data_IF_641786843538
#
_entry.id   IF_641786843538
#
_cell.length_a   1.000
_cell.length_b   1.000
_cell.length_c   1.000
_cell.angle_alpha   90.00
_cell.angle_beta   90.00
_cell.angle_gamma   90.00
#
_symmetry.space_group_name_H-M   'P 1'
#
loop_
_entity.id
_entity.type
_entity.pdbx_description
1 polymer ?
#
# COMPACT_ATOMS: atom_id res chain seq x y z
N UNK A 1 3.15 -17.39 -16.11
CA UNK A 1 3.15 -15.90 -15.91
C UNK A 1 3.11 -15.46 -13.80
N UNK A 2 2.42 -16.37 -13.78
CA UNK A 2 2.23 -16.07 -11.96
C UNK A 2 3.49 -15.97 -10.55
N UNK A 3 4.95 -15.91 -11.41
CA UNK A 3 5.99 -15.97 -10.45
C UNK A 3 6.31 -14.55 -10.95
N UNK A 4 5.75 -14.04 -12.38
CA UNK A 4 6.51 -12.56 -12.16
C UNK A 4 5.81 -11.80 -11.46
N UNK A 5 4.65 -11.43 -11.34
CA UNK A 5 3.15 -10.81 -10.90
C UNK A 5 3.65 -11.25 -9.02
N UNK A 6 4.39 -12.03 -8.55
CA UNK A 6 4.53 -12.20 -7.30
C UNK A 6 5.94 -11.48 -6.92
N UNK A 7 6.84 -11.75 -7.94
CA UNK A 7 8.03 -11.09 -7.56
C UNK A 7 7.47 -9.54 -7.59
N UNK A 8 6.72 -8.70 -8.57
CA UNK A 8 6.86 -7.49 -8.84
C UNK A 8 5.97 -6.74 -7.51
N UNK A 9 5.06 -7.95 -6.87
CA UNK A 9 4.81 -7.58 -5.68
C UNK A 9 5.38 -7.47 -4.78
N UNK A 10 6.41 -8.52 -4.26
CA UNK A 10 7.89 -7.88 -3.48
C UNK A 10 8.18 -6.85 -3.63
N UNK A 11 8.36 -6.79 -4.97
CA UNK A 11 9.68 -5.35 -5.60
C UNK A 11 8.88 -4.04 -5.07
N UNK A 12 7.61 -4.10 -5.15
CA UNK A 12 6.81 -2.58 -4.92
C UNK A 12 7.03 -2.87 -3.70
N UNK A 13 6.80 -3.86 -2.13
CA UNK A 13 6.37 -3.63 -0.81
C UNK A 13 7.73 -3.33 -0.30
N UNK A 14 8.83 -4.10 -0.83
CA UNK A 14 10.55 -3.84 -0.84
C UNK A 14 10.11 -2.53 -0.91
N UNK A 15 10.60 -1.88 -2.19
CA UNK A 15 10.90 -0.66 -2.51
C UNK A 15 9.96 0.26 -1.54
N UNK A 16 9.40 0.57 -1.48
CA UNK A 16 8.22 1.44 -0.37
C UNK A 16 8.51 1.35 0.47
N UNK A 17 9.07 0.31 1.39
CA UNK A 17 9.33 0.04 2.87
C UNK A 17 10.92 0.68 3.09
N UNK A 18 11.67 0.24 2.04
CA UNK A 18 13.15 0.80 1.86
C UNK A 18 13.12 2.76 1.86
N UNK A 19 12.09 3.09 1.31
CA UNK A 19 11.48 4.62 1.42
C UNK A 19 11.57 5.15 2.37
N UNK A 20 10.70 4.27 3.53
CA UNK A 20 10.17 4.86 5.21
C UNK A 20 11.57 4.40 5.64
N UNK A 21 12.78 3.48 5.45
CA UNK A 21 13.86 3.61 6.07
C UNK A 21 14.68 4.61 6.08
N UNK A 22 14.82 5.36 5.01
CA UNK A 22 15.43 6.23 5.06
C UNK A 22 15.14 7.65 5.23
N UNK A 23 15.81 8.36 5.75
CA UNK A 23 15.87 9.70 6.07
C UNK A 23 17.00 10.79 5.42
N UNK A 24 17.11 10.47 4.17
CA UNK A 24 17.88 11.78 3.24
C UNK A 24 16.84 11.91 2.22
N UNK A 25 17.63 12.42 0.91
CA UNK A 25 16.83 11.95 -0.36
C UNK A 25 16.20 11.45 -0.36
N UNK A 26 17.29 9.87 -0.51
CA UNK A 26 16.87 8.72 -0.86
C UNK A 26 15.64 8.09 -0.92
N UNK A 27 14.75 8.51 0.24
CA UNK A 27 13.53 8.69 0.57
C UNK A 27 12.68 8.55 -0.28
N UNK A 28 12.56 10.13 -1.50
CA UNK A 28 11.53 10.37 -2.54
C UNK A 28 11.49 9.30 -3.49
N UNK A 29 12.89 8.77 -4.28
CA UNK A 29 13.64 8.57 -5.09
C UNK A 29 12.71 6.83 -5.46
N UNK A 30 13.06 6.22 -3.61
CA UNK A 30 12.70 4.96 -3.53
C UNK A 30 11.16 5.17 -3.06
N UNK A 31 10.44 5.74 -2.66
CA UNK A 31 8.77 5.95 -2.46
C UNK A 31 8.32 5.93 -4.51
N UNK A 32 9.02 7.04 -5.11
CA UNK A 32 8.92 7.36 -6.26
C UNK A 32 9.01 5.87 -6.91
N UNK A 33 10.01 4.81 -7.20
CA UNK A 33 10.15 4.07 -7.74
C UNK A 33 9.60 2.55 -7.24
N UNK A 34 8.70 3.21 -5.84
CA UNK A 34 7.68 1.87 -5.68
C UNK A 34 6.18 2.35 -6.18
N UNK A 35 6.04 3.58 -6.50
CA UNK A 35 5.22 3.79 -7.10
C UNK A 35 4.76 3.01 -9.04
N UNK A 36 5.92 3.07 -9.38
CA UNK A 36 6.42 2.72 -10.91
C UNK A 36 5.94 1.40 -10.62
N UNK A 37 6.63 0.18 -9.56
CA UNK A 37 6.64 -1.02 -9.47
C UNK A 37 4.68 -1.20 -8.90
N UNK A 38 4.11 -0.32 -8.60
CA UNK A 38 2.98 -0.82 -8.38
C UNK A 38 2.26 -0.86 -9.94
N UNK A 39 2.34 0.19 -10.25
CA UNK A 39 2.28 0.35 -11.76
C UNK A 39 2.27 -1.07 -12.27
N UNK A 40 3.60 -1.43 -12.40
CA UNK A 40 4.01 -2.35 -13.50
C UNK A 40 3.15 -3.68 -12.60
N UNK A 41 2.95 -3.70 -11.88
CA UNK A 41 2.07 -5.23 -10.51
C UNK A 41 0.27 -4.99 -11.59
N UNK A 42 0.21 -3.69 -11.38
CA UNK A 42 -1.45 -3.96 -12.25
C UNK A 42 -1.21 -3.82 -14.06
N UNK A 43 -0.32 -3.56 -14.00
CA UNK A 43 0.00 -3.98 -16.11
C UNK A 43 -0.04 -5.54 -15.82
N UNK A 44 1.07 -6.28 -15.57
CA UNK A 44 1.19 -7.56 -15.43
C UNK A 44 -0.22 -8.64 -14.92
N UNK A 45 -0.52 -7.90 -14.28
CA UNK A 45 -1.99 -8.40 -13.81
C UNK A 45 -3.83 -8.36 -14.85
N UNK A 46 -3.25 -7.06 -15.39
CA UNK A 46 -4.05 -7.57 -16.49
C UNK A 46 -3.85 -7.76 -17.98
N UNK A 47 -2.31 -8.71 -17.83
CA UNK A 47 -2.21 -9.40 -19.11
C UNK A 47 -2.50 -10.96 -18.53
N UNK A 48 -2.13 -11.25 -17.41
CA UNK A 48 -2.79 -12.39 -16.64
C UNK A 48 -4.33 -12.38 -17.29
N UNK A 49 -4.78 -11.54 -16.55
CA UNK A 49 -6.38 -11.78 -16.85
C UNK A 49 -6.56 -11.83 -18.49
N UNK A 50 -6.11 -11.13 -19.57
CA UNK A 50 -6.22 -11.48 -20.96
C UNK A 50 -5.70 -12.65 -21.21
N UNK A 51 -4.82 -13.19 -21.18
CA UNK A 51 -4.59 -14.33 -21.39
C UNK A 51 -5.06 -15.58 -20.58
N UNK A 52 -5.95 -15.61 -19.59
CA UNK A 52 -7.16 -16.41 -18.83
C UNK A 52 -5.97 -17.24 -17.51
N UNK A 53 -5.00 -16.68 -17.62
CA UNK A 53 -4.15 -17.19 -16.66
C UNK A 53 -4.64 -17.28 -15.11
N UNK A 54 -4.51 -18.24 -14.01
CA UNK A 54 -4.87 -18.04 -12.41
C UNK A 54 -3.88 -17.33 -12.17
N UNK A 55 -4.11 -16.09 -11.25
CA UNK A 55 -3.45 -15.57 -10.00
C UNK A 55 -4.02 -15.75 -8.49
N UNK A 56 -2.97 -15.23 -7.95
CA UNK A 56 -3.06 -14.87 -6.37
C UNK A 56 -2.29 -13.88 -5.99
N UNK A 57 -2.73 -13.15 -5.27
CA UNK A 57 -1.85 -12.01 -4.45
C UNK A 57 -0.71 -12.63 -3.01
N UNK A 58 -1.04 -13.56 -3.50
CA UNK A 58 -0.14 -14.44 -2.48
C UNK A 58 1.46 -14.70 -2.56
N UNK A 59 2.32 -14.46 -1.40
CA UNK A 59 3.68 -13.97 -2.07
C UNK A 59 4.24 -14.39 -0.39
N UNK A 60 5.64 -14.34 -0.32
CA UNK A 60 6.74 -14.83 0.21
C UNK A 60 6.77 -13.58 1.43
N UNK A 61 7.56 -14.27 2.62
CA UNK A 61 7.70 -13.48 3.57
C UNK A 61 9.08 -11.93 3.20
N UNK A 62 8.25 -10.71 3.79
CA UNK A 62 9.54 -9.54 2.88
C UNK A 62 10.76 -9.41 4.10
N UNK A 63 11.68 -9.52 3.72
CA UNK A 63 12.33 -9.64 5.35
C UNK A 63 13.01 -7.95 5.19
N UNK A 64 12.28 -6.87 6.00
CA UNK A 64 12.98 -5.53 6.06
C UNK A 64 13.51 -4.96 6.70
N UNK A 65 13.93 -6.34 8.35
CA UNK A 65 14.33 -5.61 8.81
C UNK A 65 16.24 -5.63 8.89
N UNK A 66 16.75 -4.44 8.50
CA UNK A 66 17.95 -4.34 8.35
C UNK A 66 18.51 -3.44 9.13
N UNK A 67 20.14 -3.28 9.28
CA UNK A 67 20.50 -2.10 10.23
C UNK A 67 21.57 -0.97 9.53
N UNK A 68 21.36 -0.95 7.97
CA UNK A 68 21.86 -0.75 7.10
C UNK A 68 21.03 -0.13 5.93
N UNK A 69 20.66 0.77 5.24
CA UNK A 69 19.87 0.88 4.25
C UNK A 69 20.63 0.29 2.81
N UNK A 70 21.96 -0.06 2.77
CA UNK A 70 23.03 -0.92 1.86
C UNK A 70 22.27 -2.22 1.70
N UNK A 71 21.64 -2.77 3.07
CA UNK A 71 21.73 -4.07 3.02
C UNK A 71 20.15 -4.65 2.20
N UNK A 72 19.52 -3.57 2.53
CA UNK A 72 18.10 -3.71 1.67
C UNK A 72 17.89 -3.48 0.34
N UNK A 73 18.59 -2.21 0.08
CA UNK A 73 19.33 -1.98 -1.33
C UNK A 73 20.18 -3.05 -2.23
N UNK A 74 20.49 -3.92 -1.78
CA UNK A 74 21.12 -4.74 -2.35
C UNK A 74 20.41 -5.75 -2.94
N UNK A 75 19.39 -6.35 -1.53
CA UNK A 75 17.99 -7.31 -1.95
C UNK A 75 17.55 -6.72 -3.11
N UNK A 76 17.04 -5.57 -2.83
CA UNK A 76 15.66 -5.31 -3.77
C UNK A 76 16.97 -5.02 -5.20
N UNK A 77 17.74 -4.66 -5.56
CA UNK A 77 18.70 -5.05 -6.72
C UNK A 77 18.54 -6.45 -7.10
N UNK A 78 18.85 -6.97 -5.91
CA UNK A 78 18.84 -8.69 -6.73
C UNK A 78 17.52 -8.73 -7.29
N UNK A 79 16.59 -8.88 -6.55
CA UNK A 79 15.32 -9.05 -6.99
C UNK A 79 14.72 -8.52 -8.09
N UNK A 80 14.80 -7.54 -8.67
CA UNK A 80 14.91 -6.70 -9.81
C UNK A 80 15.36 -7.33 -10.73
N UNK A 81 16.96 -8.02 -10.83
CA UNK A 81 17.32 -8.33 -11.40
C UNK A 81 16.64 -9.82 -12.00
N UNK A 82 16.47 -10.52 -10.93
CA UNK A 82 15.31 -11.62 -11.05
C UNK A 82 14.40 -11.37 -11.61
N UNK A 83 13.72 -10.70 -11.36
CA UNK A 83 12.43 -10.01 -11.88
C UNK A 83 12.61 -9.89 -13.60
N UNK A 84 13.70 -9.40 -13.88
CA UNK A 84 13.86 -8.45 -15.66
C UNK A 84 13.86 -10.01 -16.25
N UNK A 85 14.91 -10.61 -15.94
CA UNK A 85 14.86 -11.98 -16.46
C UNK A 85 13.83 -12.75 -16.40
N UNK A 86 12.66 -13.04 -15.74
CA UNK A 86 11.46 -13.48 -15.88
C UNK A 86 10.49 -12.80 -16.97
N UNK A 87 11.19 -11.49 -17.27
CA UNK A 87 10.10 -10.88 -17.95
C UNK A 87 9.90 -11.66 -19.41
N UNK A 88 10.91 -11.97 -19.93
CA UNK A 88 11.07 -13.34 -20.59
C UNK A 88 10.03 -14.14 -21.06
N UNK A 89 9.13 -14.07 -20.28
CA UNK A 89 8.30 -15.38 -19.74
C UNK A 89 6.61 -14.36 -20.39
N UNK A 90 6.98 -13.06 -20.19
CA UNK A 90 5.71 -12.51 -20.47
C UNK A 90 5.22 -12.21 -22.33
N UNK A 91 3.82 -12.77 -22.22
CA UNK A 91 3.24 -12.56 -24.24
C UNK A 91 3.23 -11.30 -24.32
N UNK A 92 2.87 -10.28 -23.78
CA UNK A 92 2.83 -8.30 -23.95
C UNK A 92 4.53 -8.26 -24.27
N UNK A 93 5.47 -8.62 -25.16
CA UNK A 93 6.58 -7.97 -25.13
C UNK A 93 6.60 -6.52 -25.00
N UNK A 94 5.58 -5.37 -25.27
CA UNK A 94 6.01 -3.98 -25.03
C UNK A 94 6.00 -3.62 -23.53
N UNK A 95 5.31 -4.06 -22.90
CA UNK A 95 5.27 -4.09 -21.66
C UNK A 95 6.03 -4.75 -20.84
N UNK A 96 6.77 -6.30 -21.14
CA UNK A 96 8.17 -6.56 -20.96
C UNK A 96 9.01 -5.68 -21.29
N UNK A 97 9.48 -4.93 -22.44
CA UNK A 97 10.62 -3.65 -22.59
C UNK A 97 10.24 -2.76 -21.62
N UNK A 98 9.19 -2.52 -21.65
CA UNK A 98 8.71 -1.16 -20.44
C UNK A 98 9.34 -1.56 -19.41
N UNK A 99 8.98 -2.52 -18.71
CA UNK A 99 8.99 -3.02 -16.90
C UNK A 99 10.47 -2.94 -17.16
N UNK A 100 11.35 -3.82 -17.90
CA UNK A 100 12.97 -4.39 -18.14
C UNK A 100 13.19 -2.65 -18.15
N UNK A 101 13.36 -1.54 -19.30
CA UNK A 101 14.03 -0.13 -18.97
C UNK A 101 13.82 0.31 -18.18
N UNK A 102 12.79 0.17 -17.20
CA UNK A 102 12.08 0.76 -15.64
C UNK A 102 13.34 0.23 -14.57
N UNK A 103 13.37 -0.90 -14.86
CA UNK A 103 14.36 -2.28 -13.89
C UNK A 103 15.77 -1.30 -13.77
N UNK A 104 16.58 -1.44 -14.90
CA UNK A 104 17.47 -0.71 -15.78
C UNK A 104 17.97 0.57 -15.16
N UNK A 105 16.89 1.38 -15.16
CA UNK A 105 17.01 2.73 -14.53
C UNK A 105 17.23 2.65 -12.91
N UNK A 106 16.23 1.99 -12.04
CA UNK A 106 15.80 1.54 -11.09
C UNK A 106 17.23 1.26 -10.19
N UNK A 107 17.75 0.23 -10.74
CA UNK A 107 19.13 -0.38 -10.40
C UNK A 107 19.97 0.40 -10.55
N UNK A 108 20.19 1.15 -11.51
CA UNK A 108 21.56 1.92 -11.68
C UNK A 108 21.59 3.26 -10.78
N UNK A 109 20.04 3.47 -10.30
CA UNK A 109 20.26 4.45 -9.23
C UNK A 109 19.98 3.94 -8.08
N UNK A 110 19.94 2.77 -7.63
CA UNK A 110 20.27 2.32 -6.45
C UNK A 110 21.46 2.03 -6.32
N UNK A 111 22.12 1.49 -6.95
CA UNK A 111 23.54 1.31 -6.91
C UNK A 111 24.36 2.65 -6.75
N UNK A 112 23.98 3.64 -7.10
CA UNK A 112 24.35 4.88 -6.41
C UNK A 112 23.91 5.63 -5.12
N UNK A 113 23.27 5.53 -4.65
CA UNK A 113 22.62 5.52 -3.26
C UNK A 113 23.74 5.70 -2.31
N UNK A 114 23.58 6.82 -1.31
CA UNK A 114 24.62 6.45 0.04
C UNK A 114 23.76 5.95 1.33
N UNK A 115 24.98 5.38 1.65
CA UNK A 115 23.85 4.50 2.94
C UNK A 115 23.62 5.16 4.23
N UNK A 116 22.93 4.38 4.94
CA UNK A 116 22.19 5.30 5.86
C UNK A 116 21.99 4.44 7.03
N UNK A 117 22.18 4.49 8.67
CA UNK A 117 22.13 3.57 9.22
C UNK A 117 20.37 3.54 9.47
N UNK A 118 19.86 2.55 10.03
CA UNK A 118 18.33 2.36 9.80
C UNK A 118 17.76 2.55 11.28
N UNK A 119 16.78 3.04 11.96
CA UNK A 119 16.20 3.20 12.65
C UNK A 119 14.44 2.62 12.72
N UNK A 120 14.46 2.68 11.66
CA UNK A 120 12.57 2.11 11.49
C UNK A 120 12.44 1.34 12.62
N UNK A 121 13.29 0.20 12.72
CA UNK A 121 12.97 -1.04 13.34
C UNK A 121 13.36 -1.07 15.53
N UNK A 122 13.73 0.25 15.97
CA UNK A 122 14.53 0.27 17.10
C UNK A 122 13.72 -0.22 18.34
N UNK A 123 12.14 -0.07 18.00
CA UNK A 123 10.78 -0.78 18.69
C UNK A 123 11.04 0.65 20.17
N UNK A 124 11.36 1.74 20.02
CA UNK A 124 11.56 3.08 21.03
C UNK A 124 10.19 3.09 21.29
N UNK A 125 9.74 3.06 20.01
CA UNK A 125 7.89 3.82 19.93
C UNK A 125 7.78 5.43 20.82
N UNK A 126 8.77 6.37 20.48
CA UNK A 126 8.72 7.47 20.31
C UNK A 126 8.29 8.08 19.49
N UNK A 127 7.39 9.26 19.43
CA UNK A 127 7.19 10.12 18.02
C UNK A 127 8.25 11.40 18.41
N UNK A 128 8.81 11.64 16.79
CA UNK A 128 9.98 12.35 16.97
C UNK A 128 9.14 14.37 17.27
N UNK A 129 9.75 15.12 18.40
CA UNK A 129 9.62 16.04 18.62
C UNK A 129 8.38 16.14 19.86
N UNK A 130 7.46 14.68 20.01
CA UNK A 130 6.26 15.15 20.66
C UNK A 130 6.10 14.10 21.45
N UNK A 131 5.86 14.70 22.54
CA UNK A 131 6.03 13.98 24.21
C UNK A 131 4.71 13.21 24.41
N UNK A 132 4.14 11.85 24.37
CA UNK A 132 2.99 11.02 24.08
C UNK A 132 3.12 10.31 25.40
N UNK A 133 2.00 10.79 26.26
CA UNK A 133 1.57 9.77 27.24
C UNK A 133 1.71 8.20 27.48
N UNK A 134 2.04 6.74 27.78
CA UNK A 134 1.72 5.65 27.62
C UNK A 134 1.00 4.91 27.25
N UNK A 135 -0.29 6.18 27.77
CA UNK A 135 -1.96 5.58 26.87
C UNK A 135 -1.70 6.07 25.55
N UNK A 136 -1.66 7.33 24.92
CA UNK A 136 -1.56 8.03 23.48
C UNK A 136 -0.79 6.76 22.70
N UNK A 137 0.36 6.63 23.04
CA UNK A 137 1.41 5.93 22.57
C UNK A 137 1.02 4.68 22.11
N UNK A 138 0.04 3.74 23.07
CA UNK A 138 -0.21 2.79 22.85
C UNK A 138 -1.66 2.33 22.05
N UNK A 139 -1.92 3.56 22.15
CA UNK A 139 -3.69 3.80 21.24
C UNK A 139 -2.96 3.65 19.70
N UNK A 140 -1.78 4.96 19.81
CA UNK A 140 -0.81 4.79 18.23
C UNK A 140 -0.51 3.83 17.38
N UNK A 141 0.03 3.37 18.51
CA UNK A 141 0.79 1.84 18.03
C UNK A 141 -0.20 0.94 17.24
N UNK A 142 -0.87 0.75 18.28
CA UNK A 142 -1.95 0.04 17.80
C UNK A 142 -2.94 0.00 16.53
N UNK A 143 -3.22 1.69 16.57
CA UNK A 143 -3.54 1.95 15.37
C UNK A 143 -2.88 1.96 13.98
N UNK A 144 -1.49 2.06 14.04
CA UNK A 144 -0.68 1.66 12.79
C UNK A 144 -0.42 0.94 12.41
N UNK A 145 -0.68 -0.44 13.50
CA UNK A 145 -0.93 -1.63 12.82
C UNK A 145 -1.74 -1.95 12.25
N UNK A 146 -3.21 -1.62 12.47
CA UNK A 146 -4.76 -2.06 11.95
C UNK A 146 -4.33 -1.29 11.10
N UNK A 147 -4.31 0.30 11.38
CA UNK A 147 -4.68 0.68 9.60
C UNK A 147 -3.49 0.28 8.66
N UNK A 148 -2.77 -0.01 8.64
CA UNK A 148 -1.61 0.36 7.64
C UNK A 148 -1.77 -1.13 6.99
N UNK A 149 -2.71 -2.43 7.93
CA UNK A 149 -3.04 -3.25 7.11
C UNK A 149 -3.93 -3.13 6.15
N UNK A 150 -5.18 -2.27 6.73
CA UNK A 150 -6.46 -1.80 6.19
C UNK A 150 -6.49 -1.29 5.06
N UNK A 151 -5.48 -0.52 4.75
CA UNK A 151 -4.74 0.58 3.65
C UNK A 151 -4.40 -0.56 2.34
N UNK A 152 -3.56 -0.97 3.05
CA UNK A 152 -2.85 -2.13 2.40
C UNK A 152 -4.24 -2.73 1.32
N UNK A 153 -4.88 -3.69 2.50
CA UNK A 153 -5.81 -4.29 1.46
C UNK A 153 -6.80 -4.28 0.76
N UNK A 154 -7.28 -2.52 1.27
CA UNK A 154 -8.23 -1.53 0.36
C UNK A 154 -7.44 -1.44 -0.78
N UNK A 155 -6.09 -1.03 -1.23
CA UNK A 155 -5.65 -1.07 -2.20
C UNK A 155 -5.14 -2.49 -2.96
N UNK A 156 -5.50 -3.53 -2.26
CA UNK A 156 -5.40 -4.40 -3.04
C UNK A 156 -6.72 -5.49 -3.93
N UNK A 157 -7.77 -4.90 -2.87
CA UNK A 157 -9.18 -4.94 -2.97
C UNK A 157 -9.73 -4.22 -4.32
N UNK A 158 -9.55 -2.70 -4.29
CA UNK A 158 -9.89 -2.15 -5.30
C UNK A 158 -9.11 -2.71 -6.61
N UNK A 159 -7.50 -2.60 -6.87
CA UNK A 159 -7.06 -3.06 -7.69
C UNK A 159 -7.73 -4.38 -8.32
N UNK A 160 -7.53 -5.35 -7.38
CA UNK A 160 -8.67 -6.30 -8.27
C UNK A 160 -9.87 -5.77 -9.17
N UNK A 161 -11.00 -5.11 -8.07
CA UNK A 161 -11.93 -4.69 -8.52
C UNK A 161 -12.26 -4.18 -9.96
N UNK A 162 -10.98 -3.26 -10.19
CA UNK A 162 -11.30 -2.35 -10.81
C UNK A 162 -10.23 -3.27 -12.12
N UNK A 163 -9.71 -4.04 -12.27
CA UNK A 163 -8.71 -5.53 -12.70
C UNK A 163 -10.00 -6.07 -13.83
N UNK A 164 -10.95 -6.28 -12.92
CA UNK A 164 -11.98 -7.29 -13.19
C UNK A 164 -13.55 -6.29 -13.73
N UNK A 165 -13.02 -5.53 -13.91
CA UNK A 165 -14.22 -4.61 -14.59
C UNK A 165 -14.32 -3.56 -15.95
N UNK A 166 -14.83 -3.60 -16.72
CA UNK A 166 -14.79 -3.04 -18.12
C UNK A 166 -15.65 -1.41 -17.93
N UNK A 167 -16.30 -1.30 -16.80
CA UNK A 167 -17.07 -0.18 -16.28
C UNK A 167 -16.44 0.91 -16.54
N UNK A 168 -16.01 2.33 -17.04
CA UNK A 168 -15.44 3.47 -16.51
C UNK A 168 -15.53 4.29 -15.45
N UNK A 169 -17.51 4.08 -14.99
CA UNK A 169 -17.31 4.95 -14.07
C UNK A 169 -17.09 4.21 -12.62
N UNK A 170 -16.80 2.89 -12.61
CA UNK A 170 -16.81 2.29 -11.54
C UNK A 170 -15.14 2.00 -11.17
N UNK A 171 -14.63 2.15 -12.33
CA UNK A 171 -12.96 1.76 -12.62
C UNK A 171 -12.56 3.57 -11.90
N UNK A 172 -13.01 4.74 -12.26
CA UNK A 172 -12.63 5.87 -11.97
C UNK A 172 -13.07 5.86 -10.21
N UNK A 173 -14.20 5.31 -9.72
CA UNK A 173 -14.02 4.97 -8.16
C UNK A 173 -13.52 4.37 -7.63
N UNK A 174 -12.91 3.30 -8.09
CA UNK A 174 -12.18 2.30 -7.68
C UNK A 174 -10.58 2.93 -7.52
N UNK A 175 -10.40 3.60 -8.42
CA UNK A 175 -8.69 4.32 -8.54
C UNK A 175 -8.69 5.39 -7.79
N UNK A 176 -9.93 6.29 -7.52
CA UNK A 176 -9.66 7.76 -6.04
C UNK A 176 -9.76 6.56 -4.79
N UNK A 177 -9.78 5.77 -4.58
CA UNK A 177 -9.98 5.16 -3.64
C UNK A 177 -8.54 4.49 -3.33
N UNK A 178 -8.11 3.88 -4.64
CA UNK A 178 -6.69 3.60 -4.19
C UNK A 178 -5.83 4.67 -3.92
N UNK A 179 -5.42 5.61 -4.69
CA UNK A 179 -5.02 6.66 -4.30
C UNK A 179 -4.84 7.31 -3.49
N UNK A 180 -6.39 7.34 -2.67
CA UNK A 180 -6.43 7.75 -1.11
C UNK A 180 -5.86 7.49 -0.21
N UNK A 181 -6.03 5.35 -0.07
CA UNK A 181 -5.27 4.50 0.78
C UNK A 181 -4.15 4.66 0.58
N UNK A 182 -3.28 4.94 -0.90
CA UNK A 182 -1.95 5.03 -1.13
C UNK A 182 -1.66 6.19 0.36
N UNK A 183 -2.03 7.27 0.08
CA UNK A 183 -1.80 8.00 0.91
C UNK A 183 -1.76 7.81 2.61
N UNK A 184 -3.06 7.92 2.95
CA UNK A 184 -2.96 6.86 3.92
C UNK A 184 -1.65 5.93 4.49
N UNK A 185 -1.49 4.93 3.84
CA UNK A 185 -0.73 3.84 4.09
C UNK A 185 0.74 4.57 4.31
N UNK A 186 1.07 5.62 2.78
CA UNK A 186 2.24 6.18 3.62
C UNK A 186 3.03 6.98 4.74
N UNK A 187 1.34 7.44 4.82
CA UNK A 187 1.58 8.61 6.22
C UNK A 187 1.80 7.44 7.39
N UNK A 188 0.98 6.17 7.39
CA UNK A 188 0.90 5.68 8.59
C UNK A 188 2.27 4.58 8.76
N UNK A 189 2.55 4.64 7.83
CA UNK A 189 4.54 3.48 7.42
C UNK A 189 4.92 4.72 7.83
N UNK A 190 5.23 5.92 7.35
CA UNK A 190 6.08 7.02 7.72
C UNK A 190 6.27 7.37 9.31
N UNK A 191 4.72 7.48 9.98
CA UNK A 191 5.12 7.51 11.81
C UNK A 191 5.46 6.14 12.13
N UNK A 192 4.67 5.37 11.63
CA UNK A 192 5.22 3.97 12.21
C UNK A 192 7.14 3.64 12.12
N UNK A 193 7.39 3.81 11.30
CA UNK A 193 9.14 4.10 10.84
C UNK A 193 9.72 4.93 12.18
N UNK A 194 9.36 6.52 11.83
CA UNK A 194 9.53 7.28 13.03
C UNK A 194 9.51 6.80 14.49
N UNK A 195 8.64 5.73 14.61
CA UNK A 195 8.53 4.88 15.91
C UNK A 195 9.24 4.25 16.03
N UNK A 196 10.15 3.53 14.98
CA UNK A 196 11.01 2.24 15.31
C UNK A 196 9.73 1.22 15.32
N UNK A 197 8.49 1.16 14.78
CA UNK A 197 8.12 -0.16 14.71
C UNK A 197 7.23 -0.15 12.84
N UNK A 198 8.66 0.15 12.43
CA UNK A 198 7.73 -0.17 10.59
C UNK A 198 7.65 -1.45 10.24
N UNK A 199 6.79 -2.02 9.84
CA UNK A 199 6.39 -3.38 9.54
C UNK A 199 5.68 -3.75 7.74
N UNK A 200 5.81 -4.80 7.39
CA UNK A 200 5.28 -5.30 6.32
C UNK A 200 3.65 -5.46 6.32
N UNK A 201 3.01 -5.18 5.77
CA UNK A 201 1.07 -5.87 5.93
C UNK A 201 1.56 -6.97 5.69
N UNK A 202 0.45 -7.56 6.05
CA UNK A 202 0.40 -9.24 6.47
C UNK A 202 -0.28 -9.32 4.91
N UNK A 203 0.10 -10.67 3.96
CA UNK A 203 -0.72 -11.29 2.76
C UNK A 203 -2.31 -10.73 2.64
N UNK A 204 -2.61 -10.45 2.03
CA UNK A 204 -4.51 -10.28 1.90
C UNK A 204 -4.77 -11.75 1.55
N UNK A 205 -5.63 -12.33 2.30
CA UNK A 205 -6.17 -13.72 1.41
C UNK A 205 -7.39 -13.50 0.95
N UNK A 206 -7.36 -14.54 -0.34
CA UNK A 206 -8.26 -14.51 -1.42
C UNK A 206 -9.68 -14.44 -0.83
N UNK A 207 -10.22 -14.97 -0.14
CA UNK A 207 -11.80 -14.51 0.00
C UNK A 207 -11.94 -13.21 0.05
N UNK A 208 -11.15 -12.06 0.51
CA UNK A 208 -11.41 -10.50 0.50
C UNK A 208 -11.04 -10.08 -0.31
N UNK A 209 -10.36 -10.37 -1.62
CA UNK A 209 -10.03 -9.26 -2.63
C UNK A 209 -11.01 -9.70 -3.76
N UNK A 210 -11.74 -11.53 -4.19
CA UNK A 210 -11.83 -12.17 -5.07
C UNK A 210 -13.92 -11.68 -4.70
N UNK A 211 -14.06 -10.57 -4.58
CA UNK A 211 -15.04 -10.33 -4.18
C UNK A 211 -16.56 -10.72 -5.39
N UNK A 212 -17.28 -11.83 -4.86
CA UNK A 212 -18.33 -12.40 -5.53
C UNK A 212 -19.46 -11.74 -5.63
N UNK A 213 -19.89 -10.68 -4.13
CA UNK A 213 -20.41 -9.79 -4.52
C UNK A 213 -20.40 -8.36 -4.18
N UNK A 214 -20.45 -7.42 -4.84
CA UNK A 214 -19.57 -6.07 -5.21
C UNK A 214 -20.64 -5.25 -4.23
N UNK A 215 -21.72 -5.79 -4.60
CA UNK A 215 -22.99 -4.90 -3.27
C UNK A 215 -23.12 -4.97 -2.50
N UNK A 216 -22.57 -6.45 -1.85
CA UNK A 216 -22.83 -6.58 -0.29
C UNK A 216 -20.96 -6.29 0.35
N UNK A 217 -19.97 -6.06 -0.70
CA UNK A 217 -18.55 -5.59 0.15
C UNK A 217 -18.84 -4.01 0.27
N UNK A 218 -19.49 -3.63 -0.95
CA UNK A 218 -20.28 -1.97 -0.67
C UNK A 218 -20.81 -1.80 0.21
N UNK A 219 -21.92 -2.12 0.62
CA UNK A 219 -22.67 -1.96 1.86
C UNK A 219 -21.49 -1.95 3.04
N UNK A 220 -21.08 -3.35 3.44
CA UNK A 220 -20.48 -3.87 4.55
C UNK A 220 -18.92 -2.91 4.27
N UNK A 221 -18.20 -2.39 3.66
CA UNK A 221 -17.30 -0.94 3.84
C UNK A 221 -17.65 -0.07 4.30
N UNK A 222 -19.43 0.66 3.79
CA UNK A 222 -19.39 1.35 4.44
C UNK A 222 -20.14 1.74 5.78
N UNK A 223 -20.29 0.40 6.00
CA UNK A 223 -20.63 0.09 7.52
C UNK A 223 -19.51 -0.05 8.54
N UNK A 224 -18.44 -0.29 8.12
CA UNK A 224 -17.38 -0.72 8.59
C UNK A 224 -16.56 0.85 8.61
N UNK A 225 -16.56 1.70 8.01
CA UNK A 225 -15.94 3.21 7.90
C UNK A 225 -16.87 4.11 8.42
N UNK A 226 -18.00 3.66 8.82
CA UNK A 226 -19.17 4.44 10.19
C UNK A 226 -18.36 4.03 11.18
N UNK A 227 -18.27 2.56 11.36
CA UNK A 227 -17.88 2.28 12.85
C UNK A 227 -16.53 2.52 12.98
N UNK A 228 -15.38 2.59 12.11
CA UNK A 228 -14.07 2.96 12.40
C UNK A 228 -14.04 4.42 12.73
N UNK A 229 -14.43 5.31 12.29
CA UNK A 229 -14.63 6.82 12.94
C UNK A 229 -14.86 7.32 13.85
N UNK A 230 -15.32 6.22 14.67
CA UNK A 230 -15.85 6.40 16.35
C UNK A 230 -14.43 5.93 16.51
N UNK A 231 -13.51 4.52 16.32
CA UNK A 231 -12.31 4.80 17.30
C UNK A 231 -11.45 5.66 16.82
N UNK A 232 -11.19 6.31 15.21
CA UNK A 232 -10.23 7.30 15.24
C UNK A 232 -10.73 8.56 15.85
N UNK A 233 -12.02 8.78 16.40
CA UNK A 233 -12.02 10.26 17.11
C UNK A 233 -12.04 9.82 18.46
N UNK A 234 -11.26 8.61 18.95
CA UNK A 234 -11.54 8.01 20.23
C UNK A 234 -9.64 8.08 20.47
N UNK A 235 -9.13 8.04 19.08
CA UNK A 235 -7.72 8.09 19.26
C UNK A 235 -7.22 9.66 18.59
N UNK A 236 -8.07 10.24 18.27
CA UNK A 236 -7.65 11.44 18.25
C UNK A 236 -8.15 12.81 19.60
N UNK A 237 -8.94 11.98 20.02
CA UNK A 237 -9.02 12.56 21.45
C UNK A 237 -7.84 12.40 22.61
N UNK A 238 -7.77 10.73 22.53
CA UNK A 238 -6.30 10.51 23.20
C UNK A 238 -5.06 11.32 23.15
N UNK A 239 -4.72 11.56 21.72
CA UNK A 239 -3.50 11.79 21.67
C UNK A 239 -4.07 13.35 21.60
N UNK A 240 -4.59 14.02 21.13
CA UNK A 240 -5.11 15.85 21.47
C UNK A 240 -4.35 16.58 22.81
N UNK A 241 -4.52 15.59 23.78
CA UNK A 241 -4.08 16.00 25.26
C UNK A 241 -2.71 16.13 25.11
N UNK A 242 -2.07 15.22 24.16
CA UNK A 242 -0.26 15.39 23.96
C UNK A 242 0.15 15.93 23.07
N UNK A 243 -0.55 16.13 21.54
CA UNK A 243 -0.73 16.72 20.61
C UNK A 243 -1.89 17.61 19.39
N UNK A 244 -1.61 18.38 19.60
CA UNK A 244 -2.26 19.46 18.89
C UNK A 244 -2.07 19.18 17.12
N UNK A 245 -1.03 18.52 16.53
CA UNK A 245 -0.56 18.00 15.58
C UNK A 245 -1.25 16.72 14.90
N UNK A 246 -0.62 15.73 16.04
CA UNK A 246 -1.51 14.59 15.98
C UNK A 246 -2.93 14.61 15.79
N UNK A 247 -3.90 15.26 16.34
CA UNK A 247 -4.96 15.43 16.34
C UNK A 247 -5.53 16.29 15.39
N UNK A 248 -5.09 17.49 14.60
CA UNK A 248 -5.20 17.70 13.75
C UNK A 248 -5.08 16.74 12.76
N UNK A 249 -3.76 16.03 12.44
CA UNK A 249 -3.30 14.90 11.39
C UNK A 249 -4.96 14.27 11.33
N UNK A 250 -5.24 13.15 12.25
CA UNK A 250 -6.19 12.51 12.41
C UNK A 250 -8.05 13.09 11.78
N UNK A 251 -8.19 14.58 12.59
CA UNK A 251 -9.30 15.08 12.20
C UNK A 251 -9.21 15.71 10.33
N UNK A 252 -8.01 15.48 10.13
CA UNK A 252 -8.27 15.63 8.59
C UNK A 252 -8.10 14.28 7.98
N UNK A 253 -7.61 12.97 8.16
CA UNK A 253 -7.84 10.89 8.08
C UNK A 253 -9.65 11.41 7.94
N UNK A 254 -10.20 11.86 9.14
CA UNK A 254 -11.46 11.66 9.67
C UNK A 254 -12.20 12.05 8.03
N UNK A 255 -11.73 13.48 7.88
CA UNK A 255 -12.60 14.13 6.91
C UNK A 255 -12.37 13.44 5.46
N UNK A 256 -11.14 13.03 4.75
CA UNK A 256 -10.54 11.90 3.81
C UNK A 256 -11.76 10.94 3.25
N UNK A 257 -12.20 10.26 4.91
CA UNK A 257 -12.80 9.18 5.09
C UNK A 257 -14.50 8.66 4.94
N UNK A 258 -14.95 10.44 4.87
CA UNK A 258 -16.46 10.89 4.40
C UNK A 258 -16.74 10.97 3.10
N UNK A 259 -15.54 11.14 2.24
CA UNK A 259 -15.53 11.53 0.66
C UNK A 259 -15.30 9.66 0.00
N UNK A 260 -14.60 8.95 0.73
CA UNK A 260 -14.68 7.10 1.00
C UNK A 260 -16.22 6.94 1.14
N UNK A 261 -16.75 6.99 2.19
CA UNK A 261 -18.15 6.70 1.97
C UNK A 261 -18.72 7.62 1.40
N UNK A 262 -18.86 8.40 0.15
CA UNK A 262 -19.80 9.28 -0.12
C UNK A 262 -19.20 8.29 -2.02
N UNK A 263 -17.97 8.05 -2.06
CA UNK A 263 -17.86 7.37 -3.54
C UNK A 263 -18.33 5.66 -3.19
N UNK A 264 -18.26 5.26 -1.89
CA UNK A 264 -18.67 3.73 -1.83
C UNK A 264 -20.31 3.84 -2.35
N UNK A 265 -20.81 4.87 -1.40
CA UNK A 265 -22.24 5.28 -1.61
C UNK A 265 -23.42 5.26 -3.45
N UNK A 266 -22.28 6.00 -3.86
CA UNK A 266 -22.24 6.35 -5.02
C UNK A 266 -21.47 5.34 -5.98
N UNK A 267 -20.83 3.95 -5.91
CA UNK A 267 -20.50 2.87 -7.07
C UNK A 267 -22.05 1.74 -6.41
N UNK A 268 -22.34 1.78 -5.13
CA UNK A 268 -23.41 1.22 -4.90
C UNK A 268 -24.57 1.53 -5.33
N UNK A 269 -25.35 2.77 -5.64
CA UNK A 269 -26.14 3.11 -6.16
C UNK A 269 -26.24 3.04 -7.72
N UNK A 270 -24.97 2.58 -8.33
CA UNK A 270 -24.77 2.59 -9.33
C UNK A 270 -24.98 1.24 -9.91
N UNK A 271 -24.48 0.14 -9.20
CA UNK A 271 -24.78 -1.11 -9.43
C UNK A 271 -26.18 -1.70 -9.29
N UNK A 272 -26.93 -1.11 -8.25
CA UNK A 272 -28.17 -1.41 -8.57
C UNK A 272 -29.48 -0.71 -8.88
N UNK A 273 -28.48 -0.15 -9.85
CA UNK A 273 -29.61 0.29 -11.60
C UNK A 273 -29.45 -0.82 -12.54
N UNK A 274 -28.15 -1.21 -12.40
CA UNK A 274 -27.74 -2.20 -13.64
C UNK A 274 -28.68 -3.56 -13.37
N UNK A 275 -28.49 -4.03 -11.77
CA UNK A 275 -29.26 -5.34 -11.77
C UNK A 275 -30.94 -5.30 -12.08
N UNK A 276 -31.72 -4.02 -11.96
CA UNK A 276 -32.48 -3.14 -12.22
C UNK A 276 -33.32 -3.22 -13.86
N UNK A 277 -32.05 -3.28 -14.90
CA UNK A 277 -32.04 -3.36 -16.26
C UNK A 277 -32.07 -4.49 -16.73
#
# INVERSE_FOLDING_TARGET
MKTVMIKTHEAWLEMLMAGFMSTTENRQVLVDFSDILFRHFTWIENELIVTQESYSYDRDAIPIRVERLSDILHSIIRHLNELDLQLIGLEDKALAERISSDIHYMTSVLHGMEDETVTAFSMARTFPGISLTQEATDALTLFLFEETYKEYELIMIYNYLKAHSDDAYLNRIFQILIDESFFHLKRFCDMGAKMGILAVPRVVMKELYQIEDVTQFLKDGINEELAAKEECKKLSEAVAKDSEELARFFDFINYQENYHISLMTDALAYYAKETDA
#
